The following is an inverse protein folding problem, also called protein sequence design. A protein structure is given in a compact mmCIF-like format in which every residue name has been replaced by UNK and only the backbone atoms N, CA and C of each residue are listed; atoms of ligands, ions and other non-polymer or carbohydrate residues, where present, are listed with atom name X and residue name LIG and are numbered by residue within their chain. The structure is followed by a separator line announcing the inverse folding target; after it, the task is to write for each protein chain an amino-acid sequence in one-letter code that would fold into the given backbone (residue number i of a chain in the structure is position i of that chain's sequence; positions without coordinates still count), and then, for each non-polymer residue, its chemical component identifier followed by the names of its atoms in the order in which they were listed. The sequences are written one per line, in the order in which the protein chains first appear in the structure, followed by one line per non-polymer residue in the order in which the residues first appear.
data_IF_031163659215
#
_entry.id   IF_031163659215
#
_cell.length_a   1.000
_cell.length_b   1.000
_cell.length_c   1.000
_cell.angle_alpha   90.00
_cell.angle_beta   90.00
_cell.angle_gamma   90.00
#
_symmetry.space_group_name_H-M   'P 1'
#
loop_
_entity.id
_entity.type
_entity.pdbx_description
1 polymer ?
#
# COMPACT_ATOMS: atom_id res chain seq x y z
N UNK A 1 10.51 -21.50 -24.24
CA UNK A 1 9.39 -22.11 -24.19
C UNK A 1 8.69 -21.42 -23.16
N UNK A 2 8.74 -20.19 -22.18
CA UNK A 2 7.94 -19.62 -21.41
C UNK A 2 7.39 -18.50 -22.59
N UNK A 3 7.62 -18.32 -23.57
CA UNK A 3 6.91 -17.09 -24.51
C UNK A 3 5.88 -17.31 -25.36
N UNK A 4 5.82 -18.84 -25.64
CA UNK A 4 4.22 -19.09 -26.44
C UNK A 4 2.69 -18.91 -25.39
N UNK A 5 3.12 -19.30 -24.24
CA UNK A 5 1.76 -19.09 -23.21
C UNK A 5 1.74 -17.25 -23.07
N UNK A 6 2.26 -16.83 -23.13
CA UNK A 6 1.87 -15.70 -22.92
C UNK A 6 1.42 -14.67 -24.27
N UNK A 7 1.79 -15.06 -25.52
CA UNK A 7 1.65 -14.73 -26.84
C UNK A 7 -0.06 -15.22 -27.26
N UNK A 8 0.05 -16.72 -26.89
CA UNK A 8 -1.67 -17.29 -27.14
C UNK A 8 -2.86 -16.47 -26.09
N UNK A 9 -2.77 -16.24 -25.37
CA UNK A 9 -4.09 -15.70 -24.62
C UNK A 9 -3.37 -14.01 -24.78
N UNK A 10 -3.39 -13.28 -25.12
CA UNK A 10 -3.20 -11.93 -25.60
C UNK A 10 -3.34 -12.15 -27.15
N UNK A 11 -4.41 -11.79 -27.80
CA UNK A 11 -5.05 -11.29 -28.96
C UNK A 11 -4.82 -9.91 -29.20
N UNK A 12 -3.65 -9.76 -29.76
CA UNK A 12 -2.82 -8.67 -29.96
C UNK A 12 -3.28 -7.38 -31.05
N UNK A 13 -4.36 -8.17 -32.07
CA UNK A 13 -5.23 -7.26 -32.14
C UNK A 13 -7.01 -6.12 -31.52
N UNK A 14 -6.25 -6.85 -29.49
CA UNK A 14 -7.78 -6.88 -29.09
C UNK A 14 -7.07 -5.91 -28.20
N UNK A 15 -5.88 -5.37 -28.01
CA UNK A 15 -5.45 -4.62 -27.20
C UNK A 15 -5.98 -3.46 -28.21
N UNK A 16 -6.82 -2.96 -27.45
CA UNK A 16 -7.01 -1.39 -27.59
C UNK A 16 -5.93 -0.65 -27.38
N UNK A 17 -5.19 0.13 -27.48
CA UNK A 17 -4.21 0.98 -27.37
C UNK A 17 -5.12 2.19 -26.09
N UNK A 18 -4.75 1.69 -24.52
CA UNK A 18 -5.26 2.58 -23.70
C UNK A 18 -4.45 3.57 -24.19
N UNK A 19 -5.39 4.54 -24.79
CA UNK A 19 -4.91 5.88 -24.69
C UNK A 19 -5.05 6.85 -23.54
N UNK A 20 -4.18 6.26 -22.35
CA UNK A 20 -3.98 6.72 -21.35
C UNK A 20 -4.54 8.82 -22.25
N UNK A 21 -5.36 9.25 -22.03
CA UNK A 21 -5.36 10.84 -22.53
C UNK A 21 -4.56 11.84 -21.59
N UNK A 22 -3.22 11.62 -21.48
CA UNK A 22 -2.41 12.26 -20.72
C UNK A 22 -3.07 13.78 -20.84
N UNK A 23 -4.00 13.96 -19.92
CA UNK A 23 -4.93 15.89 -20.10
C UNK A 23 -4.16 16.45 -19.23
N UNK A 24 -3.16 16.77 -19.74
CA UNK A 24 -2.31 17.71 -19.19
C UNK A 24 -3.39 19.01 -18.30
N UNK A 25 -3.58 19.31 -17.61
CA UNK A 25 -4.39 20.90 -17.17
C UNK A 25 -4.40 21.71 -18.40
N UNK A 26 -5.41 22.06 -18.45
CA UNK A 26 -5.57 23.38 -19.24
C UNK A 26 -4.58 24.32 -19.39
N UNK A 27 -3.95 24.57 -18.28
CA UNK A 27 -3.31 25.99 -18.08
C UNK A 27 -1.86 25.27 -18.31
N UNK A 28 -1.67 24.15 -18.85
CA UNK A 28 -0.03 23.83 -19.16
C UNK A 28 0.25 23.84 -20.67
N UNK A 29 0.61 24.53 -20.76
CA UNK A 29 1.21 25.04 -22.33
C UNK A 29 2.83 25.00 -22.51
N UNK A 30 3.10 23.94 -23.83
CA UNK A 30 4.63 24.03 -24.18
C UNK A 30 5.17 25.01 -24.85
N UNK A 31 4.50 26.19 -25.11
CA UNK A 31 4.98 27.48 -25.35
C UNK A 31 5.93 28.16 -24.04
N UNK A 32 5.62 27.75 -22.59
CA UNK A 32 5.73 28.35 -21.91
C UNK A 32 6.58 27.44 -20.68
N UNK A 33 7.45 27.81 -20.09
CA UNK A 33 8.04 27.06 -18.68
C UNK A 33 6.76 26.56 -18.01
N UNK A 34 5.41 26.03 -18.56
CA UNK A 34 4.47 25.68 -17.41
C UNK A 34 4.65 23.93 -17.69
N UNK A 35 4.85 23.80 -18.44
CA UNK A 35 4.78 22.52 -19.34
C UNK A 35 5.83 21.39 -18.29
N UNK A 36 7.38 22.26 -18.97
CA UNK A 36 8.20 21.79 -17.69
C UNK A 36 8.27 22.03 -16.34
N UNK A 37 7.91 22.97 -15.66
CA UNK A 37 7.44 23.00 -14.04
C UNK A 37 6.17 22.23 -13.51
N UNK A 38 5.36 21.61 -14.63
CA UNK A 38 4.37 20.71 -14.43
C UNK A 38 5.04 19.47 -14.15
N UNK A 39 6.05 18.69 -15.37
CA UNK A 39 5.94 17.50 -15.29
C UNK A 39 7.29 17.58 -14.16
N UNK A 40 8.22 18.31 -13.93
CA UNK A 40 9.45 18.27 -12.89
C UNK A 40 8.25 17.95 -11.50
N UNK A 41 7.04 18.77 -11.27
CA UNK A 41 6.65 17.96 -10.40
C UNK A 41 6.02 16.79 -9.72
N UNK A 42 5.43 16.37 -11.21
CA UNK A 42 5.22 14.94 -11.21
C UNK A 42 6.15 13.89 -11.35
N UNK A 43 7.66 14.13 -12.09
CA UNK A 43 8.63 13.34 -11.58
C UNK A 43 9.57 13.31 -10.07
N UNK A 44 9.00 14.48 -9.49
CA UNK A 44 9.74 14.79 -8.13
C UNK A 44 8.67 13.97 -7.24
N UNK A 45 7.01 13.54 -7.42
CA UNK A 45 5.80 13.64 -6.88
C UNK A 45 6.57 11.81 -6.97
N UNK A 46 6.94 11.19 -8.33
CA UNK A 46 7.09 9.83 -8.46
C UNK A 46 8.32 9.61 -7.55
N UNK A 47 9.65 10.52 -7.64
CA UNK A 47 10.41 9.99 -6.43
C UNK A 47 10.50 9.99 -5.03
N UNK A 48 9.63 10.78 -4.98
CA UNK A 48 9.00 11.14 -3.57
C UNK A 48 8.33 9.94 -2.77
N UNK A 49 7.44 9.78 -3.59
CA UNK A 49 6.57 8.84 -3.17
C UNK A 49 7.07 6.93 -3.58
N UNK A 50 7.70 6.72 -3.83
CA UNK A 50 8.97 5.53 -4.44
C UNK A 50 9.99 5.79 -2.84
N UNK A 51 10.27 6.84 -2.37
CA UNK A 51 11.23 6.29 -1.07
C UNK A 51 9.79 6.45 0.21
N UNK A 52 8.71 6.88 -0.13
CA UNK A 52 8.18 6.98 1.46
C UNK A 52 7.59 5.36 0.86
N UNK A 53 7.26 4.66 0.11
CA UNK A 53 6.89 3.11 0.08
C UNK A 53 8.17 2.30 0.55
N UNK A 54 9.28 2.61 -0.03
CA UNK A 54 10.25 1.81 0.45
C UNK A 54 10.84 2.23 2.04
N UNK A 55 10.52 2.91 2.33
CA UNK A 55 10.98 3.72 3.90
C UNK A 55 9.59 3.65 5.05
N UNK A 56 9.76 2.85 6.30
CA UNK A 56 8.75 2.53 7.08
C UNK A 56 9.22 3.23 8.28
N UNK A 57 10.36 3.69 9.20
CA UNK A 57 10.69 4.03 10.15
C UNK A 57 10.43 5.91 10.19
N UNK A 58 10.26 6.36 11.43
CA UNK A 58 9.73 7.73 12.10
C UNK A 58 11.68 8.18 11.59
N UNK A 59 12.49 7.83 11.62
CA UNK A 59 13.72 8.24 11.26
C UNK A 59 14.15 8.53 9.90
N UNK A 60 13.56 7.73 9.04
CA UNK A 60 13.90 8.38 7.45
C UNK A 60 13.00 9.27 7.04
N UNK A 61 12.56 10.03 7.97
CA UNK A 61 11.49 10.93 7.31
C UNK A 61 11.90 12.47 7.88
N UNK A 62 13.35 12.45 8.82
CA UNK A 62 13.74 13.69 9.22
C UNK A 62 13.84 14.79 8.76
N UNK A 63 14.05 14.95 7.64
CA UNK A 63 14.47 15.99 6.71
C UNK A 63 13.25 15.78 5.88
N UNK A 64 12.34 17.22 5.79
CA UNK A 64 11.14 17.49 5.02
C UNK A 64 11.70 17.35 3.69
N UNK A 65 12.94 17.87 2.80
CA UNK A 65 12.97 17.43 1.59
C UNK A 65 13.34 16.42 1.00
N UNK A 66 13.02 15.19 1.70
CA UNK A 66 12.91 13.70 1.49
C UNK A 66 11.93 13.19 1.18
N UNK A 67 10.64 13.93 1.74
CA UNK A 67 9.27 13.31 1.03
C UNK A 67 8.13 14.59 0.62
N UNK A 68 8.99 15.90 1.13
CA UNK A 68 7.75 16.92 0.46
C UNK A 68 8.91 17.39 -0.50
N UNK A 69 8.09 18.61 -1.25
CA UNK A 69 8.71 18.58 -2.85
C UNK A 69 8.74 20.48 -2.06
N UNK A 70 9.61 21.20 -2.45
CA UNK A 70 9.49 22.47 -2.65
C UNK A 70 9.85 23.37 -4.02
N UNK A 71 9.46 24.41 -3.13
CA UNK A 71 9.45 25.47 -4.88
C UNK A 71 10.83 25.57 -5.82
N UNK A 72 11.72 25.43 -4.56
CA UNK A 72 13.43 25.84 -5.18
C UNK A 72 13.72 24.52 -5.49
N UNK A 73 13.44 23.69 -5.16
CA UNK A 73 13.65 21.85 -5.87
C UNK A 73 13.22 22.08 -7.54
N UNK A 74 12.15 22.42 -7.68
CA UNK A 74 11.30 22.40 -9.07
C UNK A 74 12.02 23.20 -9.54
N UNK A 75 12.17 24.32 -9.36
CA UNK A 75 13.32 25.85 -9.93
C UNK A 75 14.55 24.75 -10.46
N UNK A 76 15.36 24.04 -9.65
CA UNK A 76 16.53 23.27 -9.94
C UNK A 76 16.20 22.49 -10.67
N UNK A 77 15.37 21.43 -10.98
CA UNK A 77 15.22 20.47 -11.85
C UNK A 77 14.63 21.36 -13.12
N UNK A 78 14.48 22.29 -13.54
CA UNK A 78 14.12 22.71 -14.46
C UNK A 78 15.35 23.77 -14.91
N UNK A 79 16.27 23.92 -13.88
CA UNK A 79 17.65 24.97 -14.19
C UNK A 79 17.10 26.62 -14.43
N UNK A 80 16.49 26.90 -13.97
CA UNK A 80 15.56 28.02 -13.55
C UNK A 80 15.28 28.78 -12.33
N UNK A 81 15.26 29.91 -12.33
CA UNK A 81 15.16 30.32 -11.00
C UNK A 81 13.76 30.37 -10.49
N UNK A 82 13.16 30.68 -9.41
CA UNK A 82 12.41 30.30 -8.46
C UNK A 82 11.46 31.11 -8.75
N UNK A 83 11.37 32.39 -8.81
CA UNK A 83 10.75 33.36 -9.01
C UNK A 83 10.11 33.53 -10.22
N UNK A 84 10.84 33.64 -11.55
CA UNK A 84 9.64 34.31 -12.38
C UNK A 84 8.36 33.14 -12.54
N UNK A 85 9.13 31.69 -12.18
CA UNK A 85 7.88 30.06 -12.61
C UNK A 85 6.92 30.52 -11.48
N UNK A 86 7.06 30.81 -10.18
CA UNK A 86 6.34 31.08 -8.87
C UNK A 86 5.55 31.61 -8.70
N UNK A 87 5.70 33.25 -9.07
CA UNK A 87 5.14 34.64 -8.69
C UNK A 87 4.85 35.33 -9.74
N UNK A 88 6.02 35.42 -11.12
CA UNK A 88 5.52 36.52 -12.09
C UNK A 88 4.40 36.48 -13.44
N UNK A 89 4.37 34.83 -13.61
CA UNK A 89 3.77 34.01 -14.36
C UNK A 89 2.29 33.77 -13.97
N UNK A 90 1.24 34.02 -15.19
CA UNK A 90 -0.15 34.34 -14.82
C UNK A 90 -0.86 32.13 -14.66
N UNK A 91 0.07 31.54 -15.13
CA UNK A 91 -0.22 29.88 -14.33
C UNK A 91 0.18 30.23 -12.86
N UNK A 92 1.09 30.38 -12.55
CA UNK A 92 1.93 30.59 -11.28
C UNK A 92 0.78 30.28 -10.21
N UNK A 93 -0.24 30.52 -9.89
CA UNK A 93 -1.30 29.63 -8.39
C UNK A 93 -1.79 28.92 -9.32
N UNK A 94 -2.30 28.07 -10.26
CA UNK A 94 -2.78 27.09 -10.57
C UNK A 94 -1.01 25.58 -9.92
N UNK A 95 -0.11 26.36 -11.14
CA UNK A 95 1.17 25.63 -10.72
C UNK A 95 1.66 25.35 -8.75
N UNK A 96 1.32 26.41 -8.17
CA UNK A 96 1.26 26.42 -6.62
C UNK A 96 0.29 25.72 -5.59
N UNK A 97 -1.00 25.53 -6.23
CA UNK A 97 -2.04 24.83 -6.24
C UNK A 97 -1.87 23.25 -6.34
N UNK A 98 -1.22 23.00 -7.54
CA UNK A 98 -0.80 21.14 -7.92
C UNK A 98 0.27 21.25 -6.68
N UNK A 99 1.25 21.73 -6.44
CA UNK A 99 2.36 21.61 -5.75
C UNK A 99 1.89 21.41 -4.21
N UNK A 100 0.52 22.28 -4.00
CA UNK A 100 0.58 21.96 -2.81
C UNK A 100 -0.50 20.75 -2.30
N UNK A 101 -1.19 20.24 -3.35
CA UNK A 101 -2.44 18.91 -3.37
C UNK A 101 -1.42 17.74 -3.58
N UNK A 102 -0.31 17.73 -4.57
CA UNK A 102 0.96 16.73 -4.17
C UNK A 102 1.22 16.44 -2.92
N UNK A 103 1.86 17.73 -2.59
CA UNK A 103 2.25 17.86 -1.43
C UNK A 103 1.85 17.60 0.17
N UNK A 104 0.05 17.67 -0.26
CA UNK A 104 -0.60 17.19 0.61
C UNK A 104 -0.71 15.19 0.74
N UNK A 105 -1.26 15.37 -0.79
CA UNK A 105 -1.01 13.92 -0.80
C UNK A 105 0.54 13.03 -0.01
N UNK A 106 1.69 13.27 -0.68
CA UNK A 106 2.81 12.89 0.17
C UNK A 106 2.82 12.47 1.33
N UNK A 107 2.03 13.92 2.19
CA UNK A 107 2.22 13.97 3.66
C UNK A 107 1.39 12.74 4.26
N UNK A 108 -0.10 12.39 3.41
CA UNK A 108 -0.96 11.15 3.60
C UNK A 108 -0.08 10.29 3.57
N UNK A 109 0.36 9.96 2.32
CA UNK A 109 1.16 8.49 2.42
C UNK A 109 2.11 8.06 3.05
N UNK A 110 2.90 9.42 3.71
CA UNK A 110 4.37 9.42 4.67
C UNK A 110 3.83 8.73 6.15
N UNK A 111 2.26 9.26 6.46
CA UNK A 111 1.73 9.24 7.53
C UNK A 111 1.30 8.09 8.07
N UNK A 112 0.63 6.77 6.36
CA UNK A 112 -0.02 5.74 6.36
C UNK A 112 1.17 5.21 6.73
N UNK A 113 2.54 5.20 5.49
CA UNK A 113 3.40 4.37 6.02
C UNK A 113 4.21 4.53 7.06
N UNK A 114 4.12 5.44 7.96
CA UNK A 114 5.14 5.18 9.25
C UNK A 114 3.62 4.30 10.45
N UNK A 115 2.33 4.54 10.45
CA UNK A 115 1.45 4.00 10.99
C UNK A 115 1.12 2.35 10.48
N UNK A 116 1.47 2.23 9.01
CA UNK A 116 1.29 0.34 8.70
C UNK A 116 2.82 -0.12 8.92
N UNK A 117 4.03 0.68 9.24
CA UNK A 117 5.46 -0.02 9.88
C UNK A 117 4.82 -0.91 10.60
N UNK A 118 4.16 -0.66 11.89
CA UNK A 118 3.53 -1.26 13.29
C UNK A 118 2.85 -1.96 13.20
N UNK A 119 2.30 -2.63 11.84
CA UNK A 119 0.86 -3.38 11.85
C UNK A 119 1.45 -5.15 12.06
N UNK A 120 0.68 -5.66 13.34
CA UNK A 120 0.92 -7.33 13.96
C UNK A 120 1.62 -7.48 14.72
N UNK A 121 2.35 -8.60 14.68
CA UNK A 121 2.60 -8.96 16.27
C UNK A 121 4.37 -8.37 16.66
N UNK A 122 4.67 -7.93 15.39
CA UNK A 122 5.94 -6.84 15.68
C UNK A 122 5.90 -5.70 16.41
N UNK A 123 4.50 -5.04 16.59
CA UNK A 123 3.99 -3.92 17.83
C UNK A 123 4.31 -4.55 19.30
N UNK A 124 3.62 -5.78 19.28
CA UNK A 124 3.35 -6.21 20.31
C UNK A 124 4.30 -6.55 21.46
N UNK A 125 5.10 -6.48 22.65
CA UNK A 125 5.86 -6.72 23.60
C UNK A 125 5.95 -8.15 23.55
N UNK A 126 6.64 -8.94 23.74
CA UNK A 126 7.65 -9.76 24.12
C UNK A 126 6.22 -10.65 25.74
N UNK A 127 5.58 -9.88 26.25
CA UNK A 127 4.99 -9.73 27.35
C UNK A 127 3.68 -10.26 26.78
N UNK A 128 2.97 -8.98 25.74
CA UNK A 128 1.68 -9.19 25.11
C UNK A 128 1.89 -10.55 24.06
N UNK A 129 3.17 -10.70 23.46
CA UNK A 129 2.79 -12.03 22.57
C UNK A 129 2.58 -13.30 23.50
N UNK A 130 3.34 -13.67 24.47
CA UNK A 130 3.39 -14.35 25.25
C UNK A 130 1.90 -14.74 25.72
N UNK A 131 1.38 -13.82 26.35
CA UNK A 131 -0.07 -14.00 26.97
C UNK A 131 -0.99 -14.43 25.97
N UNK A 132 -1.00 -13.63 24.65
CA UNK A 132 -1.83 -14.39 23.40
C UNK A 132 -1.66 -15.43 23.04
N UNK A 133 -0.59 -16.21 23.26
CA UNK A 133 0.22 -17.27 22.81
C UNK A 133 -0.55 -18.29 23.85
N UNK A 134 -0.31 -18.02 25.18
CA UNK A 134 -1.11 -18.85 26.19
C UNK A 134 -2.69 -19.13 26.02
N UNK A 135 -3.09 -17.90 26.02
CA UNK A 135 -4.63 -17.42 25.78
C UNK A 135 -5.02 -18.65 24.33
N UNK A 136 -4.62 -18.32 23.17
CA UNK A 136 -4.76 -19.29 21.91
C UNK A 136 -4.40 -20.82 22.21
N UNK A 137 -3.07 -21.19 22.99
CA UNK A 137 -3.36 -22.85 23.25
C UNK A 137 -4.21 -23.10 24.52
N UNK A 138 -4.41 -22.33 25.10
CA UNK A 138 -6.20 -22.48 26.38
C UNK A 138 -7.27 -22.60 25.73
N UNK A 139 -7.22 -21.81 24.32
CA UNK A 139 -8.77 -22.28 23.65
C UNK A 139 -8.52 -23.61 22.24
N UNK A 140 -7.07 -23.77 22.37
CA UNK A 140 -7.84 -25.21 21.20
C UNK A 140 -7.35 -26.11 22.24
N UNK A 141 -6.63 -26.14 22.92
CA UNK A 141 -6.62 -26.95 24.64
C UNK A 141 -8.05 -27.52 24.52
N UNK A 142 -9.35 -26.50 24.88
CA UNK A 142 -10.59 -26.82 24.82
C UNK A 142 -10.91 -27.03 24.16
N UNK A 143 -11.16 -26.46 22.86
CA UNK A 143 -11.54 -26.88 22.01
C UNK A 143 -11.20 -28.59 21.13
N UNK A 144 -10.11 -28.60 21.42
CA UNK A 144 -9.89 -29.91 21.00
C UNK A 144 -10.48 -31.02 21.96
N UNK A 145 -10.56 -30.67 23.30
CA UNK A 145 -11.39 -31.76 24.38
C UNK A 145 -12.75 -31.75 23.53
N UNK A 146 -13.42 -31.02 23.00
CA UNK A 146 -15.08 -31.00 22.98
C UNK A 146 -15.03 -31.39 21.89
N UNK A 147 -14.64 -31.20 21.06
CA UNK A 147 -14.23 -32.10 19.35
C UNK A 147 -13.77 -33.02 19.86
N UNK A 148 -13.29 -33.81 20.88
CA UNK A 148 -13.06 -35.10 20.76
C UNK A 148 -13.85 -35.84 21.61
N UNK A 149 -15.00 -34.92 22.72
CA UNK A 149 -16.29 -35.46 23.00
C UNK A 149 -17.12 -35.70 22.03
N UNK A 150 -17.97 -34.63 21.07
CA UNK A 150 -18.26 -34.32 20.08
C UNK A 150 -18.48 -35.60 19.17
N UNK A 151 -16.89 -36.08 18.73
CA UNK A 151 -16.61 -36.84 18.05
C UNK A 151 -17.48 -38.77 18.31
N UNK A 152 -16.63 -38.63 20.05
CA UNK A 152 -16.83 -39.81 20.59
C UNK A 152 -18.53 -39.90 20.91
N UNK A 153 -19.60 -39.13 21.36
CA UNK A 153 -20.71 -39.07 21.08
C UNK A 153 -21.59 -39.38 20.12
N UNK A 154 -20.75 -38.63 19.05
CA UNK A 154 -21.41 -38.82 17.37
C UNK A 154 -21.24 -40.29 17.29
N UNK A 155 -19.97 -40.67 17.33
CA UNK A 155 -19.78 -42.58 17.00
C UNK A 155 -20.06 -43.35 17.76
N UNK A 156 -20.74 -43.15 18.79
CA UNK A 156 -21.78 -43.90 19.85
C UNK A 156 -23.19 -43.89 19.42
N UNK A 157 -23.30 -43.00 18.55
CA UNK A 157 -24.71 -42.79 18.09
C UNK A 157 -24.83 -43.49 16.90
N UNK A 158 -23.84 -43.73 16.29
CA UNK A 158 -23.59 -44.13 15.00
C UNK A 158 -23.41 -45.51 14.77
N UNK A 159 -22.84 -46.49 16.06
CA UNK A 159 -22.46 -47.25 16.33
C UNK A 159 -24.00 -48.33 16.60
N UNK A 160 -23.97 -49.35 15.43
CA UNK A 160 -25.27 -50.98 15.26
C UNK A 160 -25.00 -51.37 16.49
N UNK A 161 -26.28 -51.51 17.23
CA UNK A 161 -26.62 -52.16 18.26
C UNK A 161 -25.48 -53.46 18.75
N UNK A 162 -25.68 -54.61 17.40
CA UNK A 162 -24.75 -55.35 17.67
C UNK A 162 -23.00 -55.57 18.30
N UNK A 163 -22.92 -54.25 17.90
CA UNK A 163 -21.11 -53.75 18.07
C UNK A 163 -21.40 -53.27 19.30
N UNK A 164 -22.44 -52.94 19.68
CA UNK A 164 -22.45 -51.96 21.41
C UNK A 164 -22.22 -53.25 22.62
N UNK A 165 -23.73 -54.09 22.09
CA UNK A 165 -23.69 -55.37 22.65
C UNK A 165 -22.21 -56.12 23.23
N UNK A 166 -21.79 -56.47 21.81
CA UNK A 166 -20.19 -56.37 21.90
C UNK A 166 -19.38 -56.08 22.86
N UNK A 167 -19.60 -54.41 22.73
CA UNK A 167 -18.14 -53.85 23.30
C UNK A 167 -18.61 -53.71 24.48
N UNK A 168 -20.18 -54.29 25.18
CA UNK A 168 -20.95 -53.92 26.60
C UNK A 168 -21.12 -52.56 27.32
N UNK A 169 -21.18 -51.78 26.15
CA UNK A 169 -21.77 -50.35 25.60
C UNK A 169 -23.07 -49.85 26.33
N UNK A 170 -23.68 -51.23 26.22
CA UNK A 170 -25.35 -51.40 26.36
C UNK A 170 -25.60 -53.02 27.12
#
# INVERSE_FOLDING_TARGET
MIDDYLNEFLDEDNLEPVKEENRRPEWVSDANSSAAAYEAIQQLFKRKRMYINGHKKKSDYVKKSLYQISKSEVASEIGVKMQPIFYTVGYAAQLTLELNEKNKKLTTAKDNAIKSSGSGNKQKTKKQLVKELNETTERDEVNSKRTVEDVYAKTLERIPLDVKKAFKLV
#
